data_IF_110425802784
#
_entry.id   IF_110425802784
#
_cell.length_a   1.000
_cell.length_b   1.000
_cell.length_c   1.000
_cell.angle_alpha   90.00
_cell.angle_beta   90.00
_cell.angle_gamma   90.00
#
_symmetry.space_group_name_H-M   'P 1'
#
loop_
_entity.id
_entity.type
_entity.pdbx_description
1 polymer ?
#
# COMPACT_ATOMS: atom_id res chain seq x y z
N UNK A 1 -9.00 28.37 0.44
CA UNK A 1 -8.23 26.63 1.02
C UNK A 1 -7.20 26.75 -0.54
N UNK A 2 -5.66 26.37 0.31
CA UNK A 2 -4.31 26.20 -1.03
C UNK A 2 -4.35 25.09 -0.89
N UNK A 3 -4.45 24.01 -0.54
CA UNK A 3 -3.97 22.79 -1.21
C UNK A 3 -5.69 21.72 -0.79
N UNK A 4 -5.40 21.23 -2.16
CA UNK A 4 -5.88 19.77 -2.29
C UNK A 4 -6.02 18.72 -1.49
N UNK A 5 -4.67 18.24 -1.33
CA UNK A 5 -4.04 17.05 -1.01
C UNK A 5 -2.92 17.21 0.21
N UNK A 6 -2.70 16.12 1.46
CA UNK A 6 -1.36 15.96 2.30
C UNK A 6 -1.04 14.89 2.10
N UNK A 7 0.50 14.46 1.67
CA UNK A 7 0.88 13.29 2.35
C UNK A 7 0.14 12.87 3.91
N UNK A 8 -0.22 11.20 3.93
CA UNK A 8 -0.32 10.90 4.96
C UNK A 8 0.18 10.27 5.92
N UNK A 9 1.28 10.65 6.17
CA UNK A 9 2.38 9.76 6.77
C UNK A 9 1.53 9.31 8.08
N UNK A 10 0.76 9.53 8.51
CA UNK A 10 -0.15 8.66 9.76
C UNK A 10 -0.52 7.38 10.10
N UNK A 11 -1.03 7.55 8.19
CA UNK A 11 -1.39 6.24 8.31
C UNK A 11 -0.50 5.26 7.50
N UNK A 12 0.53 5.94 6.94
CA UNK A 12 1.50 5.19 6.57
C UNK A 12 2.35 4.47 8.05
N UNK A 13 2.48 5.12 8.96
CA UNK A 13 3.06 4.51 10.20
C UNK A 13 1.79 3.37 10.79
N UNK A 14 0.95 3.86 10.55
CA UNK A 14 -0.28 2.69 11.19
C UNK A 14 -0.21 1.39 10.58
N UNK A 15 -0.54 1.07 9.18
CA UNK A 15 -0.17 0.48 8.64
C UNK A 15 0.41 -0.72 8.96
N UNK A 16 1.71 -0.33 8.67
CA UNK A 16 2.76 -1.33 9.16
C UNK A 16 2.98 -1.80 10.54
N UNK A 17 2.70 -0.44 11.37
CA UNK A 17 2.87 -1.41 12.41
C UNK A 17 1.77 -2.25 13.19
N UNK A 18 0.58 -1.51 13.00
CA UNK A 18 -0.62 -2.29 13.27
C UNK A 18 -0.60 -3.53 12.27
N UNK A 19 -0.16 -3.98 11.31
CA UNK A 19 0.08 -5.10 10.93
C UNK A 19 1.50 -5.75 11.83
N UNK A 20 2.73 -5.45 11.83
CA UNK A 20 3.53 -6.28 12.74
C UNK A 20 3.55 -6.53 14.00
N UNK A 21 2.48 -5.63 14.41
CA UNK A 21 2.06 -5.33 16.30
C UNK A 21 0.50 -6.39 16.42
N UNK A 22 0.36 -6.73 15.25
CA UNK A 22 -1.52 -7.47 15.37
C UNK A 22 -1.95 -6.15 15.95
N UNK A 23 -2.54 -5.06 15.65
CA UNK A 23 -3.02 -4.18 15.95
C UNK A 23 -4.00 -3.27 15.28
N UNK A 24 -4.95 -3.71 14.52
CA UNK A 24 -5.72 -3.32 14.18
C UNK A 24 -6.81 -1.96 14.86
N UNK A 25 -6.57 -2.00 16.20
CA UNK A 25 -7.26 -0.86 16.67
C UNK A 25 -6.60 1.03 16.42
N UNK A 26 -5.36 0.38 16.32
CA UNK A 26 -4.22 1.66 15.53
C UNK A 26 -4.58 2.14 14.16
N UNK A 27 -4.97 1.19 13.52
CA UNK A 27 -5.27 1.91 11.90
C UNK A 27 -6.37 2.59 12.16
N UNK A 28 -7.47 1.77 13.00
CA UNK A 28 -9.15 1.95 13.13
C UNK A 28 -9.03 3.45 13.68
N UNK A 29 -8.33 3.62 14.85
CA UNK A 29 -8.04 5.08 15.87
C UNK A 29 -7.67 6.46 14.92
N UNK A 30 -6.22 6.08 13.63
CA UNK A 30 -5.80 6.80 13.06
C UNK A 30 -6.91 6.86 11.72
N UNK A 31 -8.06 6.66 11.26
CA UNK A 31 -8.81 6.45 10.36
C UNK A 31 -9.59 7.45 10.79
N UNK A 32 -10.48 7.29 12.21
CA UNK A 32 -11.22 8.06 12.42
C UNK A 32 -10.91 9.26 13.15
N UNK A 33 -9.53 9.42 13.14
CA UNK A 33 -8.75 10.38 14.08
C UNK A 33 -8.76 11.64 12.23
N UNK A 34 -8.27 10.85 11.27
CA UNK A 34 -7.86 11.59 10.34
C UNK A 34 -9.26 12.34 9.26
N UNK A 35 -10.50 11.51 9.89
CA UNK A 35 -12.04 12.03 9.09
C UNK A 35 -11.89 12.91 9.85
N UNK A 36 -11.54 13.63 10.70
CA UNK A 36 -12.08 14.73 12.03
C UNK A 36 -11.26 16.79 11.30
N UNK A 37 -10.11 15.95 10.38
CA UNK A 37 -9.13 16.81 9.66
C UNK A 37 -9.86 17.61 8.44
N UNK A 38 -11.83 17.39 8.15
CA UNK A 38 -12.05 17.83 7.40
C UNK A 38 -12.39 17.50 6.02
N UNK A 39 -12.42 18.78 4.95
CA UNK A 39 -12.35 17.74 3.15
C UNK A 39 -11.42 17.82 2.62
N UNK A 40 -10.05 17.28 3.09
CA UNK A 40 -8.72 17.01 2.25
C UNK A 40 -8.69 15.81 2.10
N UNK A 41 -8.25 15.24 0.87
CA UNK A 41 -7.96 14.35 0.25
C UNK A 41 -6.62 13.94 0.33
N UNK A 42 -6.69 12.84 1.35
CA UNK A 42 -4.95 12.39 1.94
C UNK A 42 -4.55 11.43 0.73
N UNK A 43 -3.02 11.80 0.71
CA UNK A 43 -2.64 10.96 -0.54
C UNK A 43 -1.41 9.89 0.86
N UNK A 44 -2.50 8.92 0.28
CA UNK A 44 -2.00 7.22 1.05
C UNK A 44 -1.01 6.92 0.50
N UNK A 45 -0.18 6.19 1.35
CA UNK A 45 0.97 5.57 0.66
C UNK A 45 1.15 4.39 1.89
N UNK A 46 2.03 3.40 1.76
CA UNK A 46 2.95 1.87 2.54
C UNK A 46 4.17 2.59 2.56
N UNK A 47 4.83 2.98 1.12
CA UNK A 47 6.19 3.15 1.23
C UNK A 47 5.91 4.56 0.30
N UNK A 48 7.27 5.22 0.46
CA UNK A 48 7.78 6.32 -0.92
C UNK A 48 9.46 6.33 -0.91
N UNK A 49 10.08 7.58 -1.90
CA UNK A 49 11.12 7.48 -1.53
C UNK A 49 12.02 7.97 -0.38
N UNK A 50 11.46 8.37 0.37
CA UNK A 50 11.77 8.74 1.41
C UNK A 50 12.20 7.62 3.05
N UNK A 51 11.22 6.47 2.80
CA UNK A 51 10.80 5.59 4.08
C UNK A 51 11.23 3.63 3.36
N UNK A 52 11.41 3.21 4.04
CA UNK A 52 11.80 1.70 3.73
C UNK A 52 10.43 1.05 2.84
N UNK A 53 10.78 0.16 1.96
CA UNK A 53 9.80 -0.36 1.28
C UNK A 53 8.94 -1.34 2.23
N UNK A 54 7.90 -1.38 1.65
CA UNK A 54 6.54 -1.83 2.70
C UNK A 54 7.19 -3.73 3.00
N UNK A 55 7.58 -4.25 1.21
CA UNK A 55 8.08 -5.22 1.75
C UNK A 55 8.85 -5.58 2.82
N UNK A 56 9.99 -5.01 3.14
CA UNK A 56 11.19 -4.75 3.59
C UNK A 56 10.21 -4.61 5.53
N UNK A 57 9.33 -3.44 5.55
CA UNK A 57 9.20 -3.37 6.99
C UNK A 57 8.31 -4.25 7.37
N UNK A 58 7.49 -5.20 6.30
CA UNK A 58 6.76 -6.16 7.07
C UNK A 58 7.45 -7.36 7.83
N UNK A 59 7.25 -7.92 8.67
CA UNK A 59 7.63 -8.92 9.82
C UNK A 59 6.95 -10.01 9.08
N UNK A 60 5.62 -10.11 8.71
CA UNK A 60 5.08 -11.42 7.89
C UNK A 60 4.74 -10.81 7.26
N UNK A 61 5.90 -11.29 5.50
CA UNK A 61 5.07 -10.95 3.94
C UNK A 61 4.04 -11.18 4.00
N UNK A 62 3.11 -12.31 4.54
CA UNK A 62 1.81 -12.29 3.51
C UNK A 62 1.01 -11.18 4.30
N UNK A 63 1.21 -10.10 4.87
CA UNK A 63 1.15 -9.18 5.51
C UNK A 63 0.76 -7.86 4.03
N UNK A 64 1.49 -8.20 3.58
CA UNK A 64 1.62 -7.54 2.07
C UNK A 64 -0.28 -7.53 1.48
N UNK A 65 -0.46 -8.61 1.37
CA UNK A 65 -2.46 -8.76 0.79
C UNK A 65 -3.29 -7.50 1.94
N UNK A 66 -3.22 -7.92 3.20
CA UNK A 66 -4.41 -7.23 3.90
C UNK A 66 -3.49 -5.43 4.00
N UNK A 67 -2.99 -5.50 3.79
CA UNK A 67 -1.90 -3.74 3.94
C UNK A 67 -2.28 -2.92 3.00
N UNK A 68 -2.50 -3.80 1.84
CA UNK A 68 -2.92 -3.22 0.02
C UNK A 68 -4.42 -3.07 0.25
N UNK A 69 -4.86 -4.35 0.49
CA UNK A 69 -6.61 -3.96 0.43
C UNK A 69 -6.89 -2.62 1.42
N UNK A 70 -6.23 -2.70 2.55
CA UNK A 70 -6.76 -1.22 3.04
C UNK A 70 -5.79 0.09 2.43
N UNK A 71 -5.10 0.09 2.16
CA UNK A 71 -4.70 1.31 1.06
C UNK A 71 -5.40 1.45 0.14
N UNK A 72 -5.69 0.54 -0.27
CA UNK A 72 -6.75 0.76 -1.81
C UNK A 72 -8.22 1.04 -1.16
N UNK A 73 -8.59 1.16 -0.06
CA UNK A 73 -10.31 0.95 0.10
C UNK A 73 -10.12 2.08 1.44
N UNK A 74 -9.47 2.34 2.18
CA UNK A 74 -9.74 3.34 3.21
C UNK A 74 -9.79 4.77 2.23
N UNK A 75 -10.04 5.68 2.78
CA UNK A 75 -10.80 7.18 2.42
C UNK A 75 -9.51 7.59 2.23
N UNK A 76 -9.49 8.59 1.26
CA UNK A 76 -8.19 9.16 0.80
C UNK A 76 -7.60 8.54 -0.83
N UNK A 77 -6.72 9.11 -1.25
CA UNK A 77 -6.11 8.68 -2.63
C UNK A 77 -5.28 7.48 -2.38
N UNK A 78 -5.01 6.58 -3.05
CA UNK A 78 -4.13 5.13 -2.68
C UNK A 78 -2.94 5.95 -3.77
N UNK A 79 -1.62 5.49 -3.51
CA UNK A 79 -0.60 5.61 -3.79
C UNK A 79 0.43 4.14 -4.15
N UNK A 80 0.96 3.91 -5.26
CA UNK A 80 2.29 2.92 -5.13
C UNK A 80 3.30 3.66 -5.67
N UNK A 81 4.65 3.86 -4.77
CA UNK A 81 5.90 4.01 -5.49
C UNK A 81 6.45 2.69 -6.30
N UNK A 82 6.82 3.24 -6.96
CA UNK A 82 7.48 2.11 -8.18
C UNK A 82 8.05 1.24 -7.75
N UNK A 83 8.22 -0.32 -8.05
CA UNK A 83 9.13 -1.23 -7.63
C UNK A 83 8.35 -1.86 -6.70
N UNK A 84 7.12 -1.20 -6.14
CA UNK A 84 6.48 -1.81 -4.58
C UNK A 84 5.38 -2.89 -4.94
N UNK A 85 5.30 -2.27 -5.98
CA UNK A 85 4.35 -3.60 -6.83
C UNK A 85 4.76 -5.00 -7.43
N UNK A 86 6.04 -4.95 -7.22
CA UNK A 86 6.69 -5.97 -7.21
C UNK A 86 7.43 -6.63 -6.12
N UNK A 87 7.41 -5.92 -4.97
CA UNK A 87 7.71 -6.39 -3.84
C UNK A 87 8.89 -6.21 -3.25
N UNK A 88 9.84 -5.30 -4.32
CA UNK A 88 11.20 -5.22 -3.87
C UNK A 88 11.55 -4.93 -2.63
N UNK A 89 12.41 -4.75 -2.07
CA UNK A 89 12.95 -5.09 -1.23
C UNK A 89 13.71 -3.46 -1.45
N UNK A 90 14.31 -3.29 0.27
CA UNK A 90 14.74 -1.70 0.39
C UNK A 90 14.90 -1.15 1.68
N UNK A 91 16.03 -1.19 2.57
CA UNK A 91 16.26 -0.52 3.51
C UNK A 91 16.75 0.86 3.69
N UNK A 92 16.39 1.52 4.86
CA UNK A 92 16.89 3.24 4.74
C UNK A 92 17.91 3.04 5.29
N UNK A 93 18.93 3.36 4.80
CA UNK A 93 20.35 3.41 5.39
C UNK A 93 20.75 5.29 5.52
N UNK A 94 21.49 4.88 6.89
CA UNK A 94 22.33 6.16 8.16
C UNK A 94 22.07 7.51 6.90
N UNK A 95 22.63 7.74 5.68
CA UNK A 95 23.53 8.16 4.85
C UNK A 95 23.09 7.69 3.71
N UNK A 96 22.26 7.81 3.02
CA UNK A 96 22.14 6.81 1.78
C UNK A 96 20.83 6.48 1.65
N UNK A 97 19.96 6.88 0.33
CA UNK A 97 18.39 6.52 -0.23
C UNK A 97 18.60 5.78 -1.10
N UNK A 98 20.18 4.88 -1.56
CA UNK A 98 19.69 4.39 -2.80
C UNK A 98 19.48 3.38 -2.67
N UNK A 99 19.36 2.60 -1.63
CA UNK A 99 18.51 1.35 -1.62
C UNK A 99 17.26 1.59 -1.73
N UNK A 100 16.52 2.51 -1.48
CA UNK A 100 15.07 2.66 -1.83
C UNK A 100 14.62 3.58 -3.02
N UNK A 101 15.88 3.47 -4.21
CA UNK A 101 15.69 4.65 -4.89
C UNK A 101 16.04 3.60 -6.19
N UNK A 102 16.46 2.57 -6.38
CA UNK A 102 17.17 1.10 -7.09
C UNK A 102 16.91 1.80 -8.47
N UNK A 103 17.07 1.68 -9.37
CA UNK A 103 17.25 1.63 -11.09
C UNK A 103 16.87 0.61 -11.74
N UNK A 104 15.89 0.11 -12.02
CA UNK A 104 15.11 -1.22 -12.57
C UNK A 104 14.86 -1.58 -13.91
N UNK A 105 15.13 -2.76 -14.34
CA UNK A 105 15.19 -3.05 -15.95
C UNK A 105 13.69 -3.66 -15.26
N UNK A 106 12.72 -2.71 -16.40
CA UNK A 106 11.38 -3.62 -16.66
C UNK A 106 11.30 -4.92 -17.63
N UNK A 107 12.54 -5.21 -18.30
CA UNK A 107 12.39 -6.41 -18.95
C UNK A 107 12.42 -7.50 -17.91
N UNK A 108 12.84 -7.39 -17.00
CA UNK A 108 12.90 -8.47 -15.02
C UNK A 108 11.73 -8.60 -14.92
N UNK A 109 10.60 -7.65 -15.07
CA UNK A 109 9.49 -7.76 -14.32
C UNK A 109 8.52 -7.88 -15.77
N UNK A 110 8.59 -8.03 -16.46
CA UNK A 110 7.83 -8.37 -18.12
C UNK A 110 6.73 -9.26 -17.65
N UNK A 111 6.94 -10.43 -17.11
CA UNK A 111 5.83 -10.98 -16.67
C UNK A 111 5.46 -10.95 -15.77
N UNK A 112 5.49 -9.86 -15.02
CA UNK A 112 4.79 -9.99 -13.68
C UNK A 112 3.22 -9.74 -13.07
N UNK A 113 3.23 -9.12 -14.14
CA UNK A 113 1.35 -9.30 -13.93
C UNK A 113 0.67 -10.78 -13.79
N UNK A 114 1.15 -11.67 -14.25
CA UNK A 114 0.86 -13.06 -14.57
C UNK A 114 2.13 -13.93 -12.97
N UNK A 115 2.73 -13.97 -13.22
CA UNK A 115 3.92 -14.43 -12.22
C UNK A 115 3.84 -14.29 -10.99
N UNK A 116 3.85 -12.70 -10.71
CA UNK A 116 4.49 -11.78 -9.57
C UNK A 116 2.90 -11.46 -8.63
N UNK A 117 3.02 -12.16 -7.41
CA UNK A 117 1.38 -12.10 -6.61
C UNK A 117 0.92 -10.75 -6.24
N UNK A 118 2.21 -10.13 -6.07
CA UNK A 118 2.11 -8.49 -5.18
C UNK A 118 1.28 -7.62 -6.43
N UNK A 119 1.79 -7.68 -7.60
CA UNK A 119 1.55 -7.10 -8.84
C UNK A 119 0.50 -7.71 -9.48
N UNK A 120 -0.08 -8.71 -9.20
CA UNK A 120 -1.52 -9.54 -9.77
C UNK A 120 -2.37 -8.80 -8.49
N UNK A 121 -2.05 -8.74 -7.46
CA UNK A 121 -3.17 -8.36 -6.42
C UNK A 121 -3.23 -6.96 -6.70
N UNK A 122 -1.75 -5.89 -6.55
CA UNK A 122 -2.01 -4.63 -6.87
C UNK A 122 -3.17 -4.04 -8.23
N UNK A 123 -3.24 -4.77 -9.15
CA UNK A 123 -3.27 -4.56 -10.00
C UNK A 123 -4.64 -5.07 -10.44
N UNK A 124 -5.33 -6.13 -9.52
CA UNK A 124 -7.23 -6.77 -9.37
C UNK A 124 -7.25 -5.46 -8.03
N UNK A 125 -6.63 -4.75 -7.36
CA UNK A 125 -7.38 -3.81 -6.62
C UNK A 125 -7.39 -2.72 -7.23
N UNK A 126 -6.48 -1.92 -7.62
CA UNK A 126 -6.78 -1.06 -8.75
C UNK A 126 -8.04 -1.06 -9.55
N UNK A 127 -7.95 -2.49 -10.36
CA UNK A 127 -9.37 -2.27 -11.51
C UNK A 127 -10.48 -2.59 -10.81
N UNK A 128 -10.72 -2.55 -9.13
CA UNK A 128 -11.71 -2.58 -8.06
C UNK A 128 -11.99 -1.10 -7.47
N UNK A 129 -11.11 -0.97 -6.91
CA UNK A 129 -11.13 0.52 -7.53
C UNK A 129 -11.34 1.91 -7.88
N UNK A 130 -11.25 1.41 -9.44
CA UNK A 130 -11.97 2.36 -10.16
C UNK A 130 -13.22 1.96 -10.80
N UNK A 131 -13.48 0.34 -10.71
CA UNK A 131 -15.08 0.11 -11.13
C UNK A 131 -16.01 0.21 -9.79
N UNK A 132 -15.73 1.09 -8.75
CA UNK A 132 -16.27 0.47 -7.46
C UNK A 132 -16.40 2.50 -6.71
N UNK A 133 -16.75 3.05 -7.44
CA UNK A 133 -16.71 4.56 -7.02
C UNK A 133 -17.17 4.76 -5.27
N UNK A 134 -17.65 4.14 -4.60
CA UNK A 134 -17.93 3.85 -3.24
C UNK A 134 -16.44 4.04 -2.38
N UNK A 135 -15.55 3.05 -2.59
CA UNK A 135 -14.29 3.44 -2.70
C UNK A 135 -13.40 4.63 -2.45
N UNK A 136 -13.73 5.63 -3.70
CA UNK A 136 -13.42 6.41 -4.20
C UNK A 136 -14.11 7.88 -2.77
N UNK A 137 -15.70 7.79 -2.89
CA UNK A 137 -16.34 9.25 -2.93
C UNK A 137 -17.21 8.56 -1.62
N UNK A 138 -17.62 7.56 -1.14
CA UNK A 138 -18.56 6.88 -0.34
C UNK A 138 -17.99 7.29 1.07
N UNK A 139 -18.65 7.13 2.25
CA UNK A 139 -18.70 7.31 3.04
C UNK A 139 -17.52 6.35 4.05
N UNK A 140 -17.35 6.60 5.17
CA UNK A 140 -16.78 5.63 5.73
C UNK A 140 -17.10 4.89 6.91
N UNK A 141 -17.58 3.88 7.31
CA UNK A 141 -18.55 3.46 8.79
C UNK A 141 -17.65 2.15 9.17
N UNK A 142 -17.29 2.26 10.28
CA UNK A 142 -16.86 0.85 11.32
C UNK A 142 -17.52 -0.54 11.61
N UNK A 143 -17.71 -1.45 11.05
CA UNK A 143 -18.36 -2.39 11.42
C UNK A 143 -18.09 -3.47 12.34
N UNK A 144 -16.39 -3.54 12.26
CA UNK A 144 -16.29 -4.69 13.32
C UNK A 144 -14.51 -4.58 13.96
N UNK A 145 -14.43 -5.01 14.82
CA UNK A 145 -12.87 -4.12 15.08
C UNK A 145 -12.58 -5.24 16.59
N UNK A 146 -11.08 -5.77 15.92
CA UNK A 146 -10.36 -6.73 16.72
C UNK A 146 -9.18 -6.20 16.60
N UNK A 147 -7.96 -7.16 17.51
CA UNK A 147 -6.68 -6.96 17.34
C UNK A 147 -5.96 -7.29 15.83
N UNK A 148 -6.55 -8.60 15.54
CA UNK A 148 -6.52 -8.81 14.20
C UNK A 148 -7.44 -9.36 13.18
N UNK A 149 -8.70 -8.60 13.04
CA UNK A 149 -9.94 -8.37 12.63
C UNK A 149 -10.22 -7.03 12.09
N UNK A 150 -10.09 -6.74 11.28
CA UNK A 150 -11.25 -5.29 10.90
C UNK A 150 -11.97 -5.43 9.63
N UNK A 151 -13.49 -4.94 10.02
CA UNK A 151 -13.84 -4.05 8.77
C UNK A 151 -14.97 -3.46 8.64
N UNK A 152 -15.04 -2.91 7.58
CA UNK A 152 -15.63 -1.20 7.68
C UNK A 152 -16.95 -1.65 5.97
N UNK A 153 -17.62 -0.19 6.15
CA UNK A 153 -18.16 -0.35 5.00
C UNK A 153 -17.47 0.85 4.19
N UNK A 154 -18.38 1.41 3.06
CA UNK A 154 -18.04 2.27 2.19
C UNK A 154 -18.90 2.62 1.60
N UNK A 155 -20.17 3.60 2.00
CA UNK A 155 -21.49 3.93 1.69
C UNK A 155 -21.71 4.96 0.29
N UNK A 156 -22.00 4.68 -0.74
CA UNK A 156 -22.74 5.77 -1.95
C UNK A 156 -23.79 5.66 -2.33
N UNK A 157 -24.80 6.85 -2.14
CA UNK A 157 -25.83 6.46 -2.89
C UNK A 157 -27.17 5.13 -3.09
N UNK A 158 -26.75 4.67 -1.57
CA UNK A 158 -27.74 3.56 -1.36
C UNK A 158 -26.82 2.18 -1.40
N UNK A 159 -25.39 2.57 -1.66
CA UNK A 159 -24.79 1.12 -2.39
C UNK A 159 -23.82 0.91 -1.36
N UNK A 160 -23.47 0.06 -0.45
CA UNK A 160 -23.17 -0.55 0.87
C UNK A 160 -21.59 -1.41 0.00
N UNK A 161 -20.23 -0.93 0.29
CA UNK A 161 -19.24 -1.97 -0.05
C UNK A 161 -18.66 -2.34 0.99
N UNK A 162 -18.59 -3.76 1.40
CA UNK A 162 -18.12 -4.20 2.78
C UNK A 162 -16.71 -4.56 2.33
N UNK A 163 -15.25 -4.12 3.21
CA UNK A 163 -14.14 -4.48 3.48
C UNK A 163 -13.91 -5.22 4.33
N UNK A 164 -13.11 -6.45 4.59
CA UNK A 164 -12.62 -7.08 5.65
C UNK A 164 -11.12 -7.38 5.32
N UNK A 165 -10.70 -7.45 6.48
CA UNK A 165 -8.92 -7.88 6.77
C UNK A 165 -8.42 -8.53 7.76
N UNK A 166 -7.84 -9.59 7.72
CA UNK A 166 -7.32 -10.54 8.80
C UNK A 166 -5.92 -10.43 8.70
N UNK A 167 -5.19 -10.23 9.91
CA UNK A 167 -3.81 -10.53 10.60
C UNK A 167 -3.47 -11.52 11.04
N UNK A 168 -4.56 -12.14 10.96
CA UNK A 168 -4.17 -13.51 12.41
C UNK A 168 -3.37 -14.96 11.20
N UNK A 169 -2.95 -15.62 11.81
CA UNK A 169 -2.15 -16.82 10.96
C UNK A 169 -3.68 -17.66 10.88
N UNK A 170 -4.53 -17.68 11.49
CA UNK A 170 -6.20 -18.70 11.46
C UNK A 170 -7.29 -17.62 10.48
N UNK A 171 -7.72 -18.43 9.87
CA UNK A 171 -9.09 -17.97 9.28
C UNK A 171 -10.28 -17.49 10.56
N UNK A 172 -10.85 -16.21 10.14
CA UNK A 172 -11.67 -16.10 11.01
C UNK A 172 -12.92 -15.41 10.19
N UNK A 173 -14.09 -15.66 10.48
CA UNK A 173 -15.48 -15.78 10.79
C UNK A 173 -15.99 -14.20 11.15
N UNK A 174 -16.78 -13.49 10.15
CA UNK A 174 -17.24 -12.29 10.53
C UNK A 174 -18.92 -12.17 9.82
N UNK A 175 -19.96 -11.78 11.00
CA UNK A 175 -20.76 -11.04 10.72
C UNK A 175 -21.32 -10.21 10.55
N UNK A 176 -21.30 -9.39 9.52
CA UNK A 176 -21.46 -7.75 9.29
C UNK A 176 -22.72 -7.85 8.76
N UNK A 177 -23.37 -5.97 8.93
CA UNK A 177 -24.20 -5.80 8.73
C UNK A 177 -24.69 -5.25 7.43
N UNK A 178 -25.37 -5.66 6.62
CA UNK A 178 -25.25 -5.22 5.08
C UNK A 178 -26.31 -3.79 4.36
N UNK A 179 -25.81 -3.80 3.64
CA UNK A 179 -27.14 -2.34 3.06
C UNK A 179 -28.30 -3.24 2.29
N UNK A 180 -29.13 -2.88 1.41
CA UNK A 180 -30.32 -3.00 0.88
C UNK A 180 -29.96 -4.51 -0.54
N UNK A 181 -28.59 -4.60 -0.63
CA UNK A 181 -28.56 -5.65 -1.32
C UNK A 181 -28.70 -7.11 -0.69
N UNK A 182 -29.55 -8.26 -1.91
CA UNK A 182 -29.60 -9.70 -1.22
C UNK A 182 -28.27 -10.34 -1.34
N UNK A 183 -27.76 -10.02 -1.87
CA UNK A 183 -26.09 -10.59 -2.52
C UNK A 183 -24.83 -9.91 -2.19
N UNK A 184 -23.59 -10.86 -1.97
CA UNK A 184 -22.47 -9.87 -1.66
C UNK A 184 -21.45 -10.53 -2.57
N UNK A 185 -20.60 -10.34 -3.55
CA UNK A 185 -19.26 -10.54 -4.57
C UNK A 185 -18.36 -10.39 -3.99
N UNK A 186 -17.47 -11.32 -3.31
CA UNK A 186 -15.87 -11.15 -3.05
C UNK A 186 -15.13 -10.41 -4.22
N UNK A 187 -14.78 -9.32 -4.36
CA UNK A 187 -13.89 -9.06 -5.56
C UNK A 187 -13.06 -9.93 -5.99
N UNK A 188 -11.72 -9.96 -5.07
CA UNK A 188 -10.63 -10.45 -5.13
C UNK A 188 -11.06 -12.40 -5.35
N UNK A 189 -11.40 -12.99 -4.93
CA UNK A 189 -12.27 -14.35 -4.74
C UNK A 189 -13.21 -14.68 -5.72
N UNK A 190 -13.84 -13.93 -5.61
CA UNK A 190 -15.55 -14.41 -6.54
C UNK A 190 -16.41 -15.39 -5.05
N UNK A 191 -16.02 -15.55 -4.23
CA UNK A 191 -16.88 -16.05 -2.99
C UNK A 191 -18.36 -15.10 -3.18
N UNK A 192 -19.18 -16.13 -3.31
CA UNK A 192 -20.57 -15.30 -3.73
C UNK A 192 -21.05 -15.83 -1.80
N UNK A 193 -21.85 -14.76 -1.43
CA UNK A 193 -22.61 -14.71 -0.06
C UNK A 193 -24.05 -14.17 -0.23
N UNK A 194 -24.98 -14.61 0.76
CA UNK A 194 -26.58 -14.13 0.39
C UNK A 194 -26.42 -13.39 1.76
N UNK A 195 -27.08 -12.26 2.03
CA UNK A 195 -27.50 -11.74 2.67
C UNK A 195 -29.06 -12.05 3.56
N UNK A 196 -28.96 -12.15 5.06
CA UNK A 196 -29.56 -13.02 5.74
C UNK A 196 -29.91 -11.60 6.64
N UNK A 197 -31.20 -11.53 7.19
CA UNK A 197 -31.55 -10.94 8.24
C UNK A 197 -30.86 -9.31 7.95
N UNK A 198 -30.23 -8.62 6.62
CA UNK A 198 -29.63 -7.59 6.71
C UNK A 198 -28.28 -7.18 7.05
N UNK A 199 -27.55 -9.24 7.07
CA UNK A 199 -26.00 -9.38 7.63
C UNK A 199 -25.78 -10.38 6.00
N UNK A 200 -24.43 -10.25 6.56
CA UNK A 200 -23.59 -11.16 5.77
C UNK A 200 -22.67 -11.87 6.72
N UNK A 201 -22.44 -13.68 6.56
CA UNK A 201 -21.34 -14.38 7.36
C UNK A 201 -20.44 -14.87 6.18
N UNK A 202 -19.26 -13.96 6.49
CA UNK A 202 -18.18 -14.19 5.28
C UNK A 202 -16.78 -14.71 6.16
N UNK A 203 -16.53 -15.74 5.90
CA UNK A 203 -14.91 -16.39 6.05
C UNK A 203 -14.00 -15.50 5.62
N UNK A 204 -13.10 -15.07 6.19
CA UNK A 204 -11.74 -14.20 5.86
C UNK A 204 -10.41 -15.00 6.14
N UNK A 205 -9.65 -15.13 5.04
CA UNK A 205 -8.46 -16.66 5.34
C UNK A 205 -7.46 -15.99 5.95
N UNK A 206 -6.14 -16.50 6.56
CA UNK A 206 -5.08 -16.05 7.26
C UNK A 206 -4.35 -15.07 6.15
N UNK A 207 -4.27 -14.19 7.35
CA UNK A 207 -3.17 -13.56 6.31
C UNK A 207 -3.68 -12.60 4.67
N UNK A 208 -5.23 -12.43 5.05
CA UNK A 208 -5.50 -11.58 3.96
C UNK A 208 -6.58 -10.70 4.26
N UNK A 209 -7.69 -10.05 2.64
CA UNK A 209 -8.39 -9.24 2.92
C UNK A 209 -9.36 -9.29 1.68
N UNK A 210 -10.43 -8.87 1.91
CA UNK A 210 -11.72 -9.04 0.87
C UNK A 210 -13.02 -7.60 1.33
N UNK A 211 -13.32 -7.50 -0.39
CA UNK A 211 -14.01 -6.50 -0.74
C UNK A 211 -15.17 -7.17 -1.56
N UNK A 212 -16.09 -6.83 -0.74
CA UNK A 212 -17.68 -7.80 -0.87
C UNK A 212 -18.05 -6.31 -1.63
N UNK A 213 -18.59 -6.56 -2.61
CA UNK A 213 -19.35 -5.29 -3.42
C UNK A 213 -21.21 -6.14 -3.00
N UNK A 214 -22.26 -5.47 -3.70
CA UNK A 214 -23.53 -6.03 -3.53
C UNK A 214 -23.27 -6.07 -5.33
N UNK A 215 -24.00 -7.92 -5.12
CA UNK A 215 -24.75 -8.55 -6.29
C UNK A 215 -26.32 -8.40 -6.69
N UNK A 216 -26.38 -8.45 -7.78
CA UNK A 216 -27.98 -8.74 -8.24
C UNK A 216 -28.56 -7.46 -8.53
N UNK A 217 -30.21 -7.24 -8.30
CA UNK A 217 -30.75 -6.07 -9.11
C UNK A 217 -30.60 -4.68 -8.46
N UNK A 218 -29.26 -4.77 -8.56
CA UNK A 218 -28.90 -3.04 -7.73
C UNK A 218 -28.95 -2.09 -8.98
N UNK A 219 -29.54 -0.73 -8.42
CA UNK A 219 -29.08 -0.22 -9.53
C UNK A 219 -28.03 0.32 -10.51
N UNK A 220 -27.92 0.17 -11.42
CA UNK A 220 -26.35 0.47 -12.21
C UNK A 220 -25.95 2.14 -11.96
N UNK A 221 -25.07 1.76 -11.57
CA UNK A 221 -24.47 3.17 -10.89
C UNK A 221 -23.58 4.24 -12.39
N UNK A 222 -24.60 5.25 -12.08
CA UNK A 222 -23.75 5.91 -13.39
C UNK A 222 -22.89 6.97 -12.95
N UNK A 223 -21.56 7.11 -13.62
CA UNK A 223 -21.19 8.18 -12.83
C UNK A 223 -21.33 9.14 -13.03
N UNK A 224 -21.30 9.94 -12.18
CA UNK A 224 -21.85 11.71 -11.84
C UNK A 224 -20.27 12.18 -13.10
N UNK A 225 -20.66 12.50 -14.35
CA UNK A 225 -20.01 13.36 -15.02
C UNK A 225 -19.10 15.01 -14.31
N UNK A 226 -18.35 14.57 -13.44
CA UNK A 226 -17.74 15.61 -13.00
C UNK A 226 -16.84 16.62 -14.14
N UNK A 227 -17.59 18.00 -14.68
CA UNK A 227 -17.09 18.71 -15.41
C UNK A 227 -15.69 18.77 -14.96
N UNK A 228 -14.66 17.94 -15.07
CA UNK A 228 -13.33 18.42 -14.77
C UNK A 228 -12.84 18.84 -16.37
N UNK A 229 -12.50 20.53 -16.31
CA UNK A 229 -11.89 20.70 -17.56
C UNK A 229 -10.81 19.98 -18.26
N UNK A 230 -10.92 19.48 -19.34
CA UNK A 230 -10.09 18.87 -19.78
C UNK A 230 -8.48 19.52 -20.33
N UNK A 231 -7.54 19.08 -18.90
CA UNK A 231 -6.57 19.82 -18.98
C UNK A 231 -5.64 19.60 -20.07
N UNK A 232 -5.01 21.07 -20.51
CA UNK A 232 -4.21 21.24 -21.79
C UNK A 232 -3.29 19.84 -22.18
N UNK A 233 -2.80 19.26 -20.99
CA UNK A 233 -1.74 18.12 -20.92
C UNK A 233 -2.53 16.66 -21.32
N UNK A 234 -3.59 16.95 -21.39
CA UNK A 234 -4.14 15.23 -21.81
C UNK A 234 -4.38 15.63 -23.58
N UNK A 235 -4.42 16.90 -24.54
CA UNK A 235 -4.18 16.92 -25.48
C UNK A 235 -2.85 16.97 -26.15
N UNK A 236 -1.70 17.05 -25.83
CA UNK A 236 -0.31 17.15 -25.60
C UNK A 236 -0.05 15.35 -25.99
N UNK A 237 -0.16 14.50 -24.80
CA UNK A 237 -0.12 13.51 -25.01
C UNK A 237 -0.50 12.91 -26.37
N UNK A 238 -1.93 12.96 -26.74
CA UNK A 238 -2.55 12.06 -27.13
C UNK A 238 -2.02 12.60 -28.99
N UNK A 239 -1.31 14.09 -28.97
CA UNK A 239 -0.43 14.40 -30.22
C UNK A 239 0.72 13.73 -29.83
N UNK A 240 1.51 13.68 -29.09
CA UNK A 240 2.62 12.92 -28.65
C UNK A 240 3.04 11.15 -29.35
N UNK A 241 1.99 10.44 -28.70
CA UNK A 241 1.44 9.14 -29.32
C UNK A 241 1.10 8.81 -30.52
N UNK A 242 0.69 10.02 -31.62
CA UNK A 242 0.44 10.06 -32.92
C UNK A 242 1.32 10.51 -34.06
N UNK A 243 2.12 11.55 -33.43
CA UNK A 243 3.30 12.05 -33.84
C UNK A 243 4.60 10.33 -33.87
N UNK A 244 4.81 9.79 -32.77
CA UNK A 244 5.88 8.75 -32.61
C UNK A 244 5.28 7.42 -33.36
N UNK A 245 3.95 7.45 -33.93
CA UNK A 245 3.25 6.05 -34.74
C UNK A 245 3.67 6.92 -36.01
N UNK A 246 3.86 8.08 -36.33
CA UNK A 246 4.07 8.19 -37.73
C UNK A 246 6.07 8.35 -37.92
N UNK A 247 6.28 8.66 -37.14
CA UNK A 247 7.38 8.53 -37.38
C UNK A 247 8.42 7.30 -37.39
N UNK A 248 7.58 6.25 -36.21
CA UNK A 248 8.21 4.93 -36.85
C UNK A 248 7.25 3.61 -37.87
N UNK A 249 6.91 4.64 -38.58
CA UNK A 249 5.85 4.53 -40.40
C UNK A 249 7.04 4.69 -40.93
N UNK A 250 7.79 5.93 -41.09
CA UNK A 250 8.41 6.60 -41.97
C UNK A 250 9.94 5.78 -41.72
N UNK A 251 10.57 5.11 -40.27
CA UNK A 251 11.79 4.68 -40.35
C UNK A 251 11.45 2.73 -41.51
N UNK A 252 10.66 2.12 -40.79
CA UNK A 252 10.66 0.85 -41.29
C UNK A 252 10.25 1.09 -43.15
N UNK A 253 10.66 1.90 -43.66
CA UNK A 253 10.56 2.01 -45.21
C UNK A 253 12.01 1.85 -46.05
N UNK A 254 12.80 2.27 -45.35
CA UNK A 254 14.29 2.52 -45.90
C UNK A 254 14.78 1.11 -46.13
N UNK A 255 15.12 0.51 -45.25
CA UNK A 255 16.04 -0.91 -45.06
C UNK A 255 15.42 -2.13 -46.12
N UNK A 256 15.79 -1.86 -47.33
CA UNK A 256 16.14 -3.32 -48.32
C UNK A 256 17.57 -2.56 -49.26
N UNK A 257 18.03 -2.89 -48.81
CA UNK A 257 19.52 -4.04 -49.83
C UNK A 257 20.46 -4.44 -49.15
N UNK A 258 21.44 -5.70 -49.46
CA UNK A 258 22.59 -5.97 -49.63
C UNK A 258 23.02 -6.41 -48.30
N UNK A 259 23.22 -7.75 -48.38
CA UNK A 259 24.41 -8.95 -48.08
C UNK A 259 25.15 -8.88 -48.87
N UNK A 260 26.64 -9.21 -48.06
CA UNK A 260 27.37 -10.81 -48.25
C UNK A 260 27.75 -11.09 -47.46
N UNK A 261 28.15 -12.41 -47.26
CA UNK A 261 29.09 -13.28 -46.35
C UNK A 261 30.55 -12.95 -46.69
N UNK A 262 31.13 -13.46 -45.48
CA UNK A 262 32.30 -14.34 -45.61
C UNK A 262 32.16 -14.81 -43.50
N UNK A 263 32.83 -16.36 -43.57
CA UNK A 263 33.19 -17.00 -43.34
C UNK A 263 34.41 -16.53 -41.86
N UNK A 264 34.57 -17.69 -40.91
CA UNK A 264 34.94 -18.88 -40.63
C UNK A 264 36.41 -18.33 -39.93
N UNK A 265 36.50 -18.73 -38.67
CA UNK A 265 37.70 -19.38 -37.93
C UNK A 265 37.85 -19.57 -36.43
N UNK A 266 37.90 -20.71 -35.86
CA UNK A 266 38.10 -21.77 -35.27
C UNK A 266 39.38 -21.25 -34.41
N UNK A 267 39.55 -21.36 -32.85
CA UNK A 267 40.71 -22.13 -32.09
C UNK A 267 40.04 -22.37 -30.61
N UNK A 268 40.56 -23.37 -30.44
CA UNK A 268 40.31 -24.01 -28.90
C UNK A 268 41.57 -23.55 -28.17
N UNK A 269 41.47 -23.43 -26.93
CA UNK A 269 42.38 -24.19 -25.78
C UNK A 269 41.91 -24.10 -24.14
N UNK A 270 41.35 -25.43 -23.53
CA UNK A 270 41.96 -26.12 -22.69
C UNK A 270 42.53 -25.39 -21.40
N UNK A 271 42.19 -25.55 -20.45
CA UNK A 271 42.39 -26.37 -19.26
C UNK A 271 43.85 -25.47 -18.03
N UNK A 272 42.99 -25.64 -16.62
CA UNK A 272 43.28 -26.46 -16.15
C UNK A 272 42.55 -26.15 -14.36
N UNK A 273 42.27 -27.32 -13.51
CA UNK A 273 41.83 -26.79 -12.37
C UNK A 273 42.66 -27.06 -11.49
N UNK A 274 43.02 -26.53 -10.17
CA UNK A 274 43.64 -27.55 -9.30
C UNK A 274 42.61 -27.29 -7.96
N UNK A 275 42.66 -28.21 -7.35
CA UNK A 275 42.46 -28.41 -5.41
C UNK A 275 43.29 -27.69 -4.93
N UNK A 276 42.92 -27.05 -3.66
CA UNK A 276 43.56 -27.68 -2.31
C UNK A 276 42.00 -27.11 -1.04
N UNK A 277 42.40 -28.36 -0.64
CA UNK A 277 41.59 -28.71 0.51
C UNK A 277 42.03 -27.89 2.38
N UNK A 278 41.45 -28.39 3.16
CA UNK A 278 41.32 -28.36 4.54
C UNK A 278 42.04 -27.26 5.33
N UNK A 279 41.70 -26.58 6.44
CA UNK A 279 41.45 -27.60 7.89
C UNK A 279 40.96 -26.92 8.63
N UNK A 280 39.79 -27.65 9.95
CA UNK A 280 39.11 -27.27 10.87
C UNK A 280 39.98 -26.96 12.41
N UNK A 281 39.37 -26.94 12.99
CA UNK A 281 39.30 -26.39 14.54
C UNK A 281 39.45 -24.84 14.88
N UNK A 282 38.99 -24.18 16.18
CA UNK A 282 38.73 -24.88 17.16
C UNK A 282 37.40 -23.72 17.96
N UNK A 283 37.10 -24.47 19.18
CA UNK A 283 35.92 -23.45 19.44
C UNK A 283 36.66 -23.17 21.02
N UNK A 284 37.10 -22.19 21.88
CA UNK A 284 35.92 -22.33 23.13
C UNK A 284 34.98 -21.32 23.85
N UNK A 285 34.11 -21.79 24.23
CA UNK A 285 33.09 -21.51 25.85
C UNK A 285 32.88 -20.07 25.77
N UNK A 286 31.94 -19.90 26.28
CA UNK A 286 31.25 -18.69 27.33
C UNK A 286 31.89 -17.98 28.53
N UNK A 287 31.72 -16.97 28.84
CA UNK A 287 30.81 -17.16 30.16
C UNK A 287 29.82 -16.27 29.81
N UNK A 288 28.68 -16.94 30.74
CA UNK A 288 27.57 -15.65 30.93
C UNK A 288 27.66 -14.42 31.52
N UNK A 289 26.84 -13.24 31.32
CA UNK A 289 26.83 -12.38 32.59
C UNK A 289 24.82 -12.02 32.49
N UNK A 290 25.09 -12.01 33.31
CA UNK A 290 23.57 -11.10 33.61
C UNK A 290 23.44 -9.69 33.74
N UNK A 291 22.69 -8.77 32.55
CA UNK A 291 22.43 -7.61 32.75
C UNK A 291 21.23 -7.64 32.74
N UNK A 292 20.76 -6.74 34.12
CA UNK A 292 19.35 -6.19 34.72
C UNK A 292 18.42 -5.40 33.51
N UNK A 293 17.62 -5.61 33.47
CA UNK A 293 16.09 -5.17 32.44
C UNK A 293 15.92 -3.57 33.17
N UNK A 294 16.72 -2.37 32.72
CA UNK A 294 16.25 -1.27 33.48
C UNK A 294 15.39 -0.47 32.57
N UNK A 295 14.05 -0.50 32.52
CA UNK A 295 12.76 -0.04 31.98
C UNK A 295 12.85 1.48 32.08
N UNK A 296 13.88 2.29 31.27
CA UNK A 296 13.16 4.00 31.30
C UNK A 296 11.88 4.47 31.09
N UNK A 297 11.32 4.56 31.81
CA UNK A 297 10.12 5.21 31.54
C UNK A 297 10.13 6.63 31.48
N UNK A 298 10.44 6.72 30.26
CA UNK A 298 10.80 8.26 29.84
C UNK A 298 9.01 9.24 29.79
N UNK A 299 9.41 10.28 31.11
CA UNK A 299 8.24 11.23 31.21
C UNK A 299 8.49 11.86 30.30
N UNK A 300 7.06 12.14 29.81
CA UNK A 300 6.36 13.34 29.12
C UNK A 300 6.60 13.93 29.64
N UNK A 301 7.65 15.02 29.22
CA UNK A 301 8.01 16.92 29.89
C UNK A 301 6.83 17.51 28.93
N UNK A 302 6.05 18.46 29.80
CA UNK A 302 4.88 19.36 29.04
C UNK A 302 6.05 20.06 27.88
N UNK A 303 5.39 20.57 27.12
CA UNK A 303 5.95 21.53 26.03
C UNK A 303 6.30 22.36 26.20
N UNK A 304 7.71 23.21 26.17
CA UNK A 304 8.60 24.46 26.53
C UNK A 304 7.85 25.34 25.69
N UNK A 305 6.91 26.41 26.07
CA UNK A 305 6.62 27.41 25.22
C UNK A 305 6.96 28.21 24.50
N UNK A 306 8.60 28.64 24.58
CA UNK A 306 9.60 29.48 24.00
C UNK A 306 9.91 28.59 22.89
N UNK A 307 9.87 27.58 22.23
CA UNK A 307 10.45 26.38 20.93
C UNK A 307 9.48 26.71 19.95
N UNK A 308 10.09 27.53 18.90
CA UNK A 308 9.26 27.19 17.60
C UNK A 308 9.06 26.06 16.99
N UNK A 309 7.97 25.83 16.35
CA UNK A 309 7.49 24.13 15.45
C UNK A 309 8.94 23.61 15.19
N UNK A 310 9.57 24.77 14.55
CA UNK A 310 10.85 24.08 13.97
C UNK A 310 12.34 23.92 14.15
N UNK A 311 12.08 23.90 15.93
CA UNK A 311 12.93 23.72 16.83
C UNK A 311 12.51 22.57 18.04
N UNK A 312 11.17 22.11 17.19
CA UNK A 312 10.36 21.05 18.35
C UNK A 312 11.17 19.37 17.83
N UNK A 313 11.26 18.60 18.86
CA UNK A 313 11.89 17.10 18.54
C UNK A 313 9.87 16.64 18.21
N UNK A 314 10.01 15.62 17.21
CA UNK A 314 8.83 15.11 16.79
C UNK A 314 7.78 14.90 17.95
N UNK A 315 8.13 14.30 19.34
CA UNK A 315 7.50 13.96 20.52
C UNK A 315 6.66 15.37 20.99
N UNK A 316 7.55 16.01 21.24
CA UNK A 316 7.66 17.86 21.37
C UNK A 316 6.06 18.31 20.41
N UNK A 317 6.42 18.05 19.55
CA UNK A 317 5.44 18.79 18.71
C UNK A 317 4.21 18.00 18.34
N UNK A 318 3.95 16.71 18.49
CA UNK A 318 2.90 16.17 18.71
C UNK A 318 2.43 16.35 20.11
N UNK A 319 2.94 16.48 21.21
CA UNK A 319 2.60 17.01 22.44
C UNK A 319 1.85 18.19 22.43
N UNK A 320 2.26 19.35 21.30
CA UNK A 320 1.97 20.83 21.64
C UNK A 320 0.64 20.40 20.69
N UNK A 321 0.13 19.62 19.96
CA UNK A 321 -0.64 19.79 18.85
C UNK A 321 -2.00 19.11 19.77
N UNK A 322 -1.74 18.10 20.54
CA UNK A 322 -2.52 17.37 21.58
C UNK A 322 -3.16 18.10 22.20
N UNK A 323 -2.33 19.36 23.47
CA UNK A 323 -2.48 19.91 24.08
C UNK A 323 -3.09 21.28 23.81
N UNK A 324 -2.85 21.83 22.44
CA UNK A 324 -3.78 22.70 21.74
C UNK A 324 -5.32 22.20 21.56
N UNK A 325 -5.70 20.95 20.99
CA UNK A 325 -6.80 20.22 20.58
C UNK A 325 -7.77 20.15 22.17
N UNK A 326 -6.92 19.93 22.93
CA UNK A 326 -7.37 19.21 24.27
C UNK A 326 -7.67 21.16 24.97
N UNK A 327 -8.27 22.24 24.09
CA UNK A 327 -8.35 23.20 25.05
C UNK A 327 -7.49 24.03 26.03
N UNK A 328 -6.17 23.16 26.21
CA UNK A 328 -5.32 23.86 27.38
C UNK A 328 -4.05 24.36 27.05
N UNK A 329 -3.97 25.24 25.29
CA UNK A 329 -3.34 25.88 24.88
C UNK A 329 -3.13 27.34 25.49
N UNK A 330 -2.32 28.00 25.34
CA UNK A 330 -2.10 29.72 25.95
C UNK A 330 -2.89 30.19 24.18
N UNK A 331 -3.91 30.85 24.24
CA UNK A 331 -4.53 31.73 23.40
C UNK A 331 -3.45 33.06 22.93
N UNK A 332 -2.92 32.91 22.22
CA UNK A 332 -2.24 33.65 21.61
C UNK A 332 -2.48 34.24 20.25
#
# INVERSE_FOLDING_TARGET
>A
QTLHSVTNYALHKALYSGHNDHNYFEIAHTVKYLQNMGDLDLYNFVDNHDVERIHTKLQNKAHFAPVHVLLYTLPGVPSIYYGSEFGIDGKKEKFSDASLRPALDLNDYADAATKNPCTALIAALGKVRQGTPALSYGSYAELALTNRQFAFARDLEGIRVIVTVNNDDSDSEMNLPTGSAPEYVGALTGQKVSAQGGRIRVRVAANSGEIWLPAGDMPEYKPVQTNVPETAAAKENENAASEAEEEQAAENSTVTEAVPEKEASNAENTDKASDNTANAADVPSTPEAESSNTQETETVTAPNPHKTPEEMTVGELQAAILAKMAGNGPVT
#
